data_IF_709358752249
#
_entry.id   IF_709358752249
#
_cell.length_a   1.000
_cell.length_b   1.000
_cell.length_c   1.000
_cell.angle_alpha   90.00
_cell.angle_beta   90.00
_cell.angle_gamma   90.00
#
_symmetry.space_group_name_H-M   'P 1'
#
loop_
_entity.id
_entity.type
_entity.pdbx_description
1 polymer ?
#
# COMPACT_ATOMS: atom_id res chain seq x y z
N UNK A 1 -6.39 -16.86 -9.30
CA UNK A 1 -5.07 -17.73 -9.37
C UNK A 1 -4.31 -17.15 -8.91
N UNK A 2 -3.69 -17.86 -7.63
CA UNK A 2 -2.97 -17.33 -6.68
C UNK A 2 -0.98 -17.12 -7.23
N UNK A 3 -0.88 -16.13 -7.33
CA UNK A 3 0.59 -15.71 -8.22
C UNK A 3 1.39 -16.04 -6.73
N UNK A 4 2.92 -16.28 -7.31
CA UNK A 4 3.96 -16.88 -6.68
C UNK A 4 5.01 -16.08 -7.00
N UNK A 5 6.30 -15.11 -6.18
CA UNK A 5 7.18 -14.54 -6.50
C UNK A 5 8.12 -16.05 -7.43
N UNK A 6 8.76 -15.27 -8.59
CA UNK A 6 9.13 -16.10 -9.32
C UNK A 6 8.28 -16.28 -10.78
N UNK A 7 6.82 -16.25 -10.53
CA UNK A 7 6.12 -17.23 -11.59
C UNK A 7 6.22 -16.03 -13.16
N UNK A 8 6.29 -16.66 -13.97
CA UNK A 8 6.14 -16.10 -15.41
C UNK A 8 4.62 -15.81 -15.73
N UNK A 9 4.53 -14.85 -16.08
CA UNK A 9 3.28 -13.68 -16.72
C UNK A 9 3.88 -13.83 -18.08
N UNK A 10 2.69 -14.13 -18.90
CA UNK A 10 2.47 -14.41 -19.84
C UNK A 10 1.29 -13.75 -20.43
N UNK A 11 1.69 -12.47 -21.05
CA UNK A 11 1.12 -11.20 -21.61
C UNK A 11 -0.03 -11.42 -22.33
N UNK A 12 0.20 -12.69 -23.09
CA UNK A 12 -1.31 -13.11 -24.45
C UNK A 12 -2.45 -13.75 -23.60
N UNK A 13 -1.65 -14.81 -22.62
CA UNK A 13 -3.03 -15.30 -21.48
C UNK A 13 -3.48 -14.25 -20.80
N UNK A 14 -2.77 -13.82 -19.85
CA UNK A 14 -3.73 -12.81 -19.02
C UNK A 14 -4.18 -11.76 -19.98
N UNK A 15 -3.79 -11.06 -21.13
CA UNK A 15 -4.93 -10.39 -21.97
C UNK A 15 -6.34 -11.00 -22.04
N UNK A 16 -6.08 -12.35 -22.67
CA UNK A 16 -6.91 -13.18 -23.03
C UNK A 16 -7.87 -13.59 -21.86
N UNK A 17 -7.54 -13.92 -20.57
CA UNK A 17 -8.38 -13.91 -19.19
C UNK A 17 -9.01 -12.78 -19.15
N UNK A 18 -8.59 -11.61 -19.21
CA UNK A 18 -9.46 -10.30 -18.84
C UNK A 18 -9.85 -9.83 -20.14
N UNK A 19 -10.08 -10.50 -21.51
CA UNK A 19 -11.21 -9.79 -21.87
C UNK A 19 -9.96 -8.36 -22.77
N UNK A 20 -9.07 -8.24 -22.60
CA UNK A 20 -8.55 -7.09 -23.26
C UNK A 20 -7.28 -7.20 -24.35
N UNK A 21 -7.17 -6.38 -25.05
CA UNK A 21 -5.96 -6.66 -26.12
C UNK A 21 -4.28 -6.65 -25.16
N UNK A 22 -3.70 -7.05 -26.08
CA UNK A 22 -2.43 -7.13 -25.84
C UNK A 22 -1.39 -5.65 -25.29
N UNK A 23 -2.15 -4.51 -25.64
CA UNK A 23 -1.06 -3.26 -25.86
C UNK A 23 -1.66 -2.91 -24.49
N UNK A 24 -3.19 -2.58 -23.74
CA UNK A 24 -2.88 -2.26 -22.57
C UNK A 24 -2.32 -3.10 -21.49
N UNK A 25 -2.65 -4.79 -21.71
CA UNK A 25 -1.90 -5.48 -21.02
C UNK A 25 -0.45 -4.98 -20.62
N UNK A 26 0.60 -4.60 -21.92
CA UNK A 26 1.38 -4.55 -22.04
C UNK A 26 1.97 -3.02 -20.96
N UNK A 27 1.07 -1.99 -21.03
CA UNK A 27 1.21 -0.82 -20.47
C UNK A 27 1.29 -1.42 -19.04
N UNK A 28 0.12 -1.78 -18.49
CA UNK A 28 0.26 -2.79 -17.15
C UNK A 28 1.23 -3.12 -16.70
N UNK A 29 1.14 -3.94 -17.63
CA UNK A 29 2.75 -5.12 -16.63
C UNK A 29 3.76 -4.05 -16.91
N UNK A 30 4.36 -3.17 -17.68
CA UNK A 30 5.43 -1.85 -17.27
C UNK A 30 5.02 -0.90 -16.29
N UNK A 31 3.90 -0.68 -16.12
CA UNK A 31 3.27 -0.07 -14.23
C UNK A 31 3.72 -0.79 -13.27
N UNK A 32 3.43 -1.90 -13.34
CA UNK A 32 3.73 -2.93 -12.25
C UNK A 32 5.08 -3.34 -11.84
N UNK A 33 6.17 -3.28 -13.45
CA UNK A 33 7.29 -3.55 -13.06
C UNK A 33 8.20 -2.01 -12.44
N UNK A 34 7.84 -0.76 -12.69
CA UNK A 34 7.90 0.37 -11.99
C UNK A 34 7.60 0.27 -10.48
N UNK A 35 6.87 -0.28 -10.00
CA UNK A 35 6.42 -0.63 -9.01
C UNK A 35 7.23 -1.66 -8.14
N UNK A 36 7.97 -2.32 -8.67
CA UNK A 36 8.41 -3.68 -8.30
C UNK A 36 7.80 -4.77 -8.01
N UNK A 37 6.38 -4.73 -8.41
CA UNK A 37 5.45 -6.23 -8.47
C UNK A 37 5.82 -7.00 -9.46
N UNK A 38 6.68 -6.86 -10.95
CA UNK A 38 7.35 -7.81 -11.34
C UNK A 38 8.56 -7.14 -12.04
N UNK A 39 9.30 -8.21 -12.58
CA UNK A 39 10.41 -8.19 -13.30
C UNK A 39 10.53 -8.32 -14.98
N UNK A 40 10.60 -7.27 -15.85
CA UNK A 40 10.71 -7.73 -17.76
C UNK A 40 12.06 -8.00 -17.87
N UNK A 41 12.08 -9.08 -18.14
CA UNK A 41 13.61 -9.99 -18.17
C UNK A 41 13.49 -9.12 -20.20
N UNK A 42 14.50 -8.59 -20.77
CA UNK A 42 14.20 -8.19 -22.22
C UNK A 42 14.71 -9.98 -22.83
N UNK A 43 13.76 -10.14 -23.88
CA UNK A 43 13.97 -11.49 -24.50
C UNK A 43 13.34 -12.85 -23.38
N UNK A 44 13.51 -12.83 -22.33
CA UNK A 44 12.83 -13.93 -21.90
C UNK A 44 11.68 -14.00 -20.64
N UNK A 45 11.17 -12.81 -20.84
CA UNK A 45 9.88 -12.94 -20.53
C UNK A 45 9.73 -12.04 -18.91
N UNK A 46 8.34 -11.84 -19.04
CA UNK A 46 7.82 -11.15 -17.28
C UNK A 46 7.31 -12.18 -16.04
N UNK A 47 8.21 -11.82 -15.12
CA UNK A 47 7.92 -12.31 -14.17
C UNK A 47 7.57 -11.70 -13.06
N UNK A 48 6.58 -12.31 -11.77
CA UNK A 48 6.72 -11.92 -10.45
C UNK A 48 7.70 -11.73 -9.67
N UNK A 49 8.08 -10.38 -9.28
CA UNK A 49 8.92 -10.08 -8.51
C UNK A 49 9.47 -10.71 -7.20
N UNK A 50 10.61 -11.39 -6.95
CA UNK A 50 10.37 -11.09 -5.06
C UNK A 50 10.49 -10.62 -3.96
N UNK A 51 9.96 -10.65 -3.34
CA UNK A 51 9.99 -9.35 -2.33
C UNK A 51 11.31 -8.77 -1.89
N UNK A 52 11.62 -7.61 -2.14
CA UNK A 52 12.77 -7.13 -1.82
C UNK A 52 12.98 -6.54 -0.41
N UNK A 53 13.46 -7.63 0.14
CA UNK A 53 13.84 -6.75 2.13
C UNK A 53 14.55 -5.71 2.41
N UNK A 54 15.28 -5.26 1.41
CA UNK A 54 15.80 -4.21 1.58
C UNK A 54 15.82 -2.92 1.14
N UNK A 55 14.69 -2.99 -0.15
CA UNK A 55 14.06 -2.22 -0.56
C UNK A 55 13.04 -1.31 0.96
N UNK A 56 11.95 -2.43 1.48
CA UNK A 56 11.20 -2.54 2.05
C UNK A 56 11.57 -1.95 2.97
N UNK A 57 12.80 -2.51 3.76
CA UNK A 57 12.69 -1.91 4.92
C UNK A 57 13.95 -0.27 4.77
N UNK A 58 14.27 0.21 3.66
CA UNK A 58 14.16 1.33 3.21
C UNK A 58 12.98 2.08 3.38
N UNK A 59 12.04 1.76 2.24
CA UNK A 59 10.90 2.56 2.65
C UNK A 59 9.71 2.82 4.35
N UNK A 60 10.34 1.42 4.66
CA UNK A 60 9.59 1.62 6.09
C UNK A 60 10.02 2.97 7.16
N UNK A 61 11.61 3.10 6.80
CA UNK A 61 12.73 3.97 7.56
C UNK A 61 12.06 5.04 6.97
N UNK A 62 12.03 5.56 5.64
CA UNK A 62 11.47 6.39 4.88
C UNK A 62 10.01 7.09 5.60
N UNK A 63 9.07 6.31 5.55
CA UNK A 63 7.58 6.21 6.21
C UNK A 63 8.01 6.52 7.68
N UNK A 64 8.49 5.97 8.28
CA UNK A 64 8.55 6.12 10.30
C UNK A 64 9.40 7.26 10.44
N UNK A 65 10.25 7.68 9.45
CA UNK A 65 11.13 9.10 9.96
C UNK A 65 9.94 10.30 9.57
N UNK A 66 8.94 10.24 8.38
CA UNK A 66 8.19 11.31 7.80
C UNK A 66 7.28 11.27 9.15
N UNK A 67 6.44 10.18 9.55
CA UNK A 67 4.85 9.57 10.20
C UNK A 67 5.48 10.79 11.75
N UNK A 68 6.80 9.86 12.07
CA UNK A 68 7.32 11.06 13.88
C UNK A 68 7.36 12.25 13.55
N UNK A 69 7.97 12.68 12.59
CA UNK A 69 7.60 14.55 12.51
C UNK A 69 6.69 14.94 12.19
N UNK A 70 5.46 14.52 11.03
CA UNK A 70 4.22 14.71 11.55
C UNK A 70 3.59 14.73 12.82
N UNK A 71 3.90 13.65 13.50
CA UNK A 71 3.09 13.25 14.92
C UNK A 71 3.74 14.18 15.62
N UNK A 72 4.52 14.59 15.48
CA UNK A 72 5.68 15.74 16.63
C UNK A 72 5.35 17.44 16.08
N UNK A 73 4.44 17.32 14.80
CA UNK A 73 4.04 18.54 14.43
C UNK A 73 2.86 18.93 15.08
N UNK A 74 1.69 17.64 14.89
CA UNK A 74 0.76 17.90 15.41
C UNK A 74 0.07 17.58 16.77
N UNK A 75 1.23 17.47 17.82
CA UNK A 75 1.46 17.14 19.12
C UNK A 75 0.74 18.26 19.97
N UNK A 76 -0.08 18.61 20.71
CA UNK A 76 -0.81 19.20 21.51
C UNK A 76 -1.41 20.55 21.17
N UNK A 77 -1.51 20.09 19.23
CA UNK A 77 -2.74 20.98 18.86
C UNK A 77 -3.97 20.44 18.53
N UNK A 78 -4.06 19.33 18.50
CA UNK A 78 -5.59 18.53 18.21
C UNK A 78 -6.61 19.57 19.54
N UNK A 79 -7.52 19.18 18.06
CA UNK A 79 -9.10 19.59 19.18
C UNK A 79 -9.27 18.57 19.53
N UNK A 80 -10.40 19.03 20.72
CA UNK A 80 -11.11 17.67 21.27
C UNK A 80 -12.18 16.91 19.78
N UNK A 81 -12.82 17.20 18.71
CA UNK A 81 -13.25 16.59 18.01
C UNK A 81 -11.95 15.65 17.21
N UNK A 82 -10.99 16.23 16.55
CA UNK A 82 -9.77 15.22 16.43
C UNK A 82 -9.30 14.30 17.37
N UNK A 83 -9.45 14.73 18.60
CA UNK A 83 -8.85 13.70 19.37
C UNK A 83 -9.58 12.27 19.51
N UNK A 84 -10.77 12.59 19.87
CA UNK A 84 -11.85 11.52 19.78
C UNK A 84 -12.05 10.92 18.02
N UNK A 85 -11.86 11.51 17.17
CA UNK A 85 -11.59 10.83 15.69
C UNK A 85 -10.85 9.79 15.89
N UNK A 86 -9.28 10.22 16.03
CA UNK A 86 -8.20 9.42 16.51
C UNK A 86 -8.61 8.00 17.23
N UNK A 87 -8.70 8.35 18.54
CA UNK A 87 -9.23 7.46 19.51
C UNK A 87 -10.20 5.98 18.90
N UNK A 88 -11.24 6.88 18.03
CA UNK A 88 -12.49 5.81 17.13
C UNK A 88 -11.54 4.84 16.80
N UNK A 89 -10.89 5.52 15.73
CA UNK A 89 -9.73 4.56 14.69
C UNK A 89 -8.93 3.64 15.74
N UNK A 90 -8.67 3.90 16.41
CA UNK A 90 -8.03 3.07 17.69
C UNK A 90 -8.58 1.88 18.20
N UNK A 91 -9.69 2.04 18.50
CA UNK A 91 -10.45 1.33 19.34
C UNK A 91 -10.93 0.50 17.80
N UNK A 92 -11.34 0.64 17.19
CA UNK A 92 -11.76 -0.16 15.81
C UNK A 92 -10.75 -0.77 15.30
N UNK A 93 -9.44 -0.20 15.02
CA UNK A 93 -8.66 -1.44 15.18
C UNK A 93 -7.84 -2.58 16.04
N UNK A 94 -8.16 -2.42 17.52
CA UNK A 94 -8.09 -3.50 18.09
C UNK A 94 -9.62 -4.21 18.52
N UNK A 95 -10.56 -3.84 18.33
CA UNK A 95 -11.87 -4.65 17.83
C UNK A 95 -11.35 -5.59 17.10
N UNK A 96 -10.87 -5.22 15.86
CA UNK A 96 -10.73 -6.15 14.73
C UNK A 96 -9.03 -7.21 14.94
N UNK A 97 -8.44 -6.61 15.86
CA UNK A 97 -7.24 -7.29 15.74
C UNK A 97 -7.97 -8.07 17.01
N UNK A 98 -8.79 -8.08 18.02
CA UNK A 98 -8.95 -9.38 18.85
C UNK A 98 -10.06 -10.34 18.10
N UNK A 99 -10.59 -9.94 16.99
CA UNK A 99 -11.75 -10.63 16.34
C UNK A 99 -10.56 -11.70 15.54
N UNK A 100 -10.39 -12.50 15.73
CA UNK A 100 -9.50 -13.44 14.73
C UNK A 100 -10.46 -14.30 13.59
N UNK A 101 -11.74 -14.02 13.69
CA UNK A 101 -12.33 -14.93 12.64
C UNK A 101 -13.53 -13.92 11.67
N UNK A 102 -13.12 -12.47 12.11
CA UNK A 102 -13.69 -11.60 10.95
C UNK A 102 -13.35 -11.16 9.89
N UNK A 103 -14.56 -11.73 8.44
CA UNK A 103 -14.29 -11.69 7.30
C UNK A 103 -13.66 -10.46 6.95
N UNK A 104 -12.80 -10.84 6.24
CA UNK A 104 -11.60 -9.79 5.47
C UNK A 104 -10.93 -8.73 6.28
N UNK A 105 -10.58 -9.51 7.61
CA UNK A 105 -10.22 -8.91 8.81
C UNK A 105 -8.62 -8.01 8.23
N UNK A 106 -7.46 -8.86 7.25
CA UNK A 106 -6.27 -8.18 6.54
C UNK A 106 -6.70 -7.33 6.26
N UNK A 107 -7.77 -6.42 5.34
CA UNK A 107 -7.98 -5.69 4.55
C UNK A 107 -8.27 -5.09 5.27
N UNK A 108 -9.36 -5.03 6.11
CA UNK A 108 -10.05 -3.95 7.24
C UNK A 108 -9.08 -3.47 8.45
N UNK A 109 -8.32 -4.09 8.54
CA UNK A 109 -6.97 -3.33 9.55
C UNK A 109 -5.92 -2.57 8.33
N UNK A 110 -5.15 -2.87 7.49
CA UNK A 110 -4.72 -2.00 6.39
C UNK A 110 -5.48 -0.95 6.20
N UNK A 111 -6.72 -0.90 6.14
CA UNK A 111 -7.87 0.00 5.92
C UNK A 111 -8.12 1.22 6.81
N UNK A 112 -8.03 0.64 8.55
CA UNK A 112 -7.43 1.34 9.32
C UNK A 112 -6.06 2.14 10.05
N UNK A 113 -5.66 1.01 9.40
CA UNK A 113 -3.97 1.78 9.46
C UNK A 113 -3.56 2.86 8.62
N UNK A 114 -3.98 2.59 7.35
CA UNK A 114 -3.76 3.89 6.06
C UNK A 114 -5.25 5.31 6.99
N UNK A 115 -6.39 4.86 7.16
CA UNK A 115 -7.08 5.90 7.85
C UNK A 115 -6.58 6.88 8.71
N UNK A 116 -5.80 6.21 9.83
CA UNK A 116 -4.95 6.46 11.06
C UNK A 116 -3.69 7.59 10.37
N UNK A 117 -3.03 7.28 9.56
CA UNK A 117 -2.34 7.49 8.86
C UNK A 117 -1.84 8.67 8.36
N UNK A 118 -3.36 8.46 7.26
CA UNK A 118 -3.65 9.76 6.64
C UNK A 118 -4.52 10.68 7.29
N UNK A 119 -4.82 10.37 8.66
CA UNK A 119 -5.08 11.67 9.24
C UNK A 119 -4.36 12.36 9.45
N UNK A 120 -3.03 11.93 9.91
CA UNK A 120 -2.17 12.91 10.54
C UNK A 120 -1.54 14.28 9.38
N UNK A 121 -1.22 13.34 7.76
CA UNK A 121 -1.23 14.15 6.91
C UNK A 121 -2.03 15.54 6.93
N UNK A 122 -3.40 14.83 7.15
CA UNK A 122 -4.27 15.70 6.14
C UNK A 122 -4.45 16.86 7.82
N UNK A 123 -4.03 16.99 8.76
CA UNK A 123 -3.84 17.80 10.15
C UNK A 123 -2.73 18.92 9.59
N UNK A 124 -1.80 18.19 9.05
CA UNK A 124 -1.01 19.27 8.41
C UNK A 124 -1.20 19.48 6.80
N UNK A 125 -2.31 19.37 6.03
CA UNK A 125 -2.14 20.06 4.71
C UNK A 125 -1.27 19.35 3.93
N UNK A 126 -1.23 18.25 3.87
CA UNK A 126 -0.08 17.03 3.51
C UNK A 126 -0.71 15.59 3.07
N UNK A 127 -1.80 15.72 2.37
CA UNK A 127 -2.74 14.44 2.67
C UNK A 127 -2.40 14.13 0.50
N UNK A 128 -2.20 15.20 0.01
CA UNK A 128 -1.43 14.88 -1.20
C UNK A 128 0.28 13.98 -0.94
N UNK A 129 0.70 14.40 -0.22
CA UNK A 129 1.99 13.45 0.01
C UNK A 129 1.90 12.19 0.90
N UNK A 130 0.70 11.57 1.52
CA UNK A 130 0.33 10.76 1.89
C UNK A 130 -0.39 10.07 0.61
N UNK A 131 -1.19 10.28 -0.07
CA UNK A 131 -1.47 9.42 -1.27
C UNK A 131 -0.44 9.33 -2.45
N UNK A 132 0.83 9.96 -2.81
CA UNK A 132 1.51 9.90 -3.50
C UNK A 132 2.56 8.75 -2.65
N UNK A 133 2.65 9.06 -1.43
CA UNK A 133 3.67 7.64 -0.76
C UNK A 133 2.87 6.55 -0.47
N UNK A 134 1.64 6.23 -0.78
CA UNK A 134 1.28 5.17 -0.52
C UNK A 134 0.70 4.52 -2.26
N UNK A 135 0.86 5.11 -2.66
CA UNK A 135 1.10 5.16 -4.43
C UNK A 135 2.52 4.51 -5.21
N UNK A 136 3.16 4.88 -4.18
CA UNK A 136 4.59 4.22 -4.11
C UNK A 136 4.83 2.80 -4.00
N UNK A 137 4.22 2.93 -2.63
CA UNK A 137 4.55 1.72 -1.53
C UNK A 137 3.76 0.56 -1.25
N UNK A 138 2.92 0.48 -1.98
CA UNK A 138 1.90 -0.64 -2.35
C UNK A 138 2.46 -1.40 -3.82
#
# INVERSE_FOLDING_TARGET
MELKPGDELNDHALAQEMGISRTPMREALIMLNIAHMVTIKPQSGTYVAPIDLTLMEMEQFARYTLEKEILNHIRGRLTGEQERAYRLLIEQYRVLESDSGAENRETRMLELDNAFHRRAFELCGMEAHFDHMLSTFQ
#
